data_IF_639106573292
#
_entry.id   IF_639106573292
#
_cell.length_a   1.000
_cell.length_b   1.000
_cell.length_c   1.000
_cell.angle_alpha   90.00
_cell.angle_beta   90.00
_cell.angle_gamma   90.00
#
_symmetry.space_group_name_H-M   'P 1'
#
loop_
_entity.id
_entity.type
_entity.pdbx_description
1 polymer ?
#
# COMPACT_ATOMS: atom_id res chain seq x y z
N UNK A 1 -18.37 -3.57 -3.05
CA UNK A 1 -17.47 -3.28 -3.42
C UNK A 1 -16.18 -3.79 -2.77
N UNK A 2 -15.51 -4.73 -3.53
CA UNK A 2 -14.76 -5.11 -2.73
C UNK A 2 -12.98 -4.82 -2.28
N UNK A 3 -12.92 -4.76 -1.09
CA UNK A 3 -11.41 -4.72 -0.40
C UNK A 3 -10.11 -5.40 -1.17
N UNK A 4 -9.09 -4.30 -0.82
CA UNK A 4 -8.12 -4.75 -1.49
C UNK A 4 -7.93 -5.95 -0.94
N UNK A 5 -8.28 -6.75 -0.48
CA UNK A 5 -7.62 -7.74 0.05
C UNK A 5 -8.77 -9.17 -0.67
N UNK A 6 -9.74 -8.44 -1.24
CA UNK A 6 -10.60 -9.64 -1.81
C UNK A 6 -11.91 -9.58 -0.86
N UNK A 7 -11.76 -9.19 0.06
CA UNK A 7 -12.95 -8.91 1.40
C UNK A 7 -14.41 -7.97 0.97
N UNK A 8 -15.59 -9.19 0.70
CA UNK A 8 -16.96 -8.14 0.87
C UNK A 8 -17.52 -8.16 2.42
N UNK A 9 -17.70 -6.90 2.93
CA UNK A 9 -18.11 -6.58 3.59
C UNK A 9 -19.35 -5.30 4.06
N UNK A 10 -20.48 -5.81 4.68
CA UNK A 10 -21.15 -4.05 4.60
C UNK A 10 -21.21 -3.81 6.17
N UNK A 11 -21.17 -2.15 6.26
CA UNK A 11 -20.54 -2.01 7.14
C UNK A 11 -20.65 0.00 6.97
N UNK A 12 -20.58 0.78 8.12
CA UNK A 12 -20.03 2.24 7.58
C UNK A 12 -18.41 1.66 7.79
N UNK A 13 -17.93 3.02 6.57
CA UNK A 13 -16.89 3.18 6.43
C UNK A 13 -16.74 4.65 5.97
N UNK A 14 -15.29 5.18 6.45
CA UNK A 14 -14.92 6.75 6.18
C UNK A 14 -14.17 7.00 4.73
N UNK A 15 -14.40 7.60 4.12
CA UNK A 15 -13.80 8.07 2.87
C UNK A 15 -12.69 9.04 2.63
N UNK A 16 -11.78 9.17 1.88
CA UNK A 16 -10.82 10.09 1.82
C UNK A 16 -9.77 10.12 0.81
N UNK A 17 -9.41 11.62 0.60
CA UNK A 17 -8.64 11.73 -0.80
C UNK A 17 -7.16 11.96 -0.58
N UNK A 18 -5.79 11.50 -0.31
CA UNK A 18 -4.69 11.78 -0.10
C UNK A 18 -3.83 11.69 -1.29
N UNK A 19 -2.87 12.82 -1.48
CA UNK A 19 -1.93 12.82 -2.24
C UNK A 19 -0.79 11.61 -2.11
N UNK A 20 -0.41 10.34 -2.40
CA UNK A 20 0.53 9.60 -2.16
C UNK A 20 1.53 9.67 -3.19
N UNK A 21 2.36 9.73 -2.68
CA UNK A 21 4.05 10.26 -3.54
C UNK A 21 4.93 8.49 -2.99
N UNK A 22 5.38 8.22 -4.16
CA UNK A 22 6.10 7.50 -4.30
C UNK A 22 7.44 7.67 -5.21
N UNK A 23 8.76 7.48 -4.57
CA UNK A 23 9.72 7.81 -5.84
C UNK A 23 9.87 8.68 -6.64
N UNK A 24 9.14 10.48 -6.09
CA UNK A 24 9.04 11.04 -6.21
C UNK A 24 7.45 11.17 -7.18
N UNK A 25 6.62 10.51 -7.26
CA UNK A 25 5.72 10.10 -8.36
C UNK A 25 4.09 10.40 -7.43
N UNK A 26 3.54 11.30 -8.05
CA UNK A 26 2.46 11.98 -6.56
C UNK A 26 0.84 11.66 -7.50
N UNK A 27 0.76 11.45 -7.04
CA UNK A 27 -0.76 10.46 -7.28
C UNK A 27 -2.13 10.67 -6.41
N UNK A 28 -3.41 11.33 -6.78
CA UNK A 28 -4.52 11.58 -5.84
C UNK A 28 -5.11 10.31 -5.52
N UNK A 29 -5.23 9.26 -4.57
CA UNK A 29 -5.75 8.44 -4.34
C UNK A 29 -7.14 8.31 -2.98
N UNK A 30 -7.71 7.66 -3.11
CA UNK A 30 -8.97 8.00 -2.58
C UNK A 30 -8.99 6.09 -1.64
N UNK A 31 -8.90 6.18 0.06
CA UNK A 31 -8.59 5.09 0.81
C UNK A 31 -9.79 5.30 1.13
N UNK A 32 -10.57 3.99 1.95
CA UNK A 32 -11.22 3.44 2.90
C UNK A 32 -10.94 2.95 3.85
N UNK A 33 -11.29 3.77 4.88
CA UNK A 33 -11.19 3.53 6.23
C UNK A 33 -12.08 2.92 7.06
N UNK A 34 -11.97 1.46 7.56
CA UNK A 34 -12.45 0.84 7.98
C UNK A 34 -12.36 0.72 10.04
N UNK A 35 -13.55 1.93 10.54
CA UNK A 35 -13.02 2.17 11.41
C UNK A 35 -13.19 0.71 13.08
N UNK A 36 -13.62 -0.25 12.91
CA UNK A 36 -13.92 -1.04 13.24
C UNK A 36 -12.66 -2.89 13.13
N UNK A 37 -11.87 -2.12 12.05
CA UNK A 37 -11.20 -3.15 11.48
C UNK A 37 -9.65 -3.21 12.48
N UNK A 38 -9.56 -4.57 12.54
CA UNK A 38 -8.71 -5.45 13.93
C UNK A 38 -7.33 -5.18 12.85
N UNK A 39 -6.63 -3.87 12.96
CA UNK A 39 -4.79 -3.47 12.69
C UNK A 39 -5.28 -2.02 11.98
N UNK A 40 -4.28 -1.64 11.65
CA UNK A 40 -3.80 -0.06 11.24
C UNK A 40 -3.15 -0.85 10.26
N UNK A 41 -3.17 -1.51 9.34
CA UNK A 41 -2.72 -1.63 8.21
C UNK A 41 -3.72 -1.03 7.24
N UNK A 42 -2.64 -0.28 6.09
CA UNK A 42 -3.12 0.42 4.83
C UNK A 42 -2.70 -0.89 3.72
N UNK A 43 -4.32 -1.41 2.93
CA UNK A 43 -3.88 -2.36 2.19
C UNK A 43 -3.92 -0.97 0.19
N UNK A 44 -3.30 -1.71 -0.82
CA UNK A 44 -3.48 -0.69 -1.91
C UNK A 44 -3.59 -1.77 -2.69
N UNK A 45 -5.02 -1.37 -3.65
CA UNK A 45 -5.36 -2.14 -4.46
C UNK A 45 -5.22 -2.31 -5.74
N UNK A 46 -5.42 -3.12 -6.82
CA UNK A 46 -4.56 -2.71 -7.80
C UNK A 46 -5.46 -1.90 -9.10
N UNK A 47 -6.17 -0.78 -8.38
CA UNK A 47 -6.46 0.23 -9.22
C UNK A 47 -5.71 1.25 -8.59
N UNK A 48 -4.82 1.28 -7.36
CA UNK A 48 -3.64 1.91 -7.23
C UNK A 48 -2.79 1.69 -7.68
N UNK A 49 -2.24 0.77 -8.21
CA UNK A 49 -1.07 -0.16 -8.59
C UNK A 49 -1.12 0.30 -9.92
N UNK A 50 -2.30 0.51 -10.50
CA UNK A 50 -2.29 0.61 -12.10
C UNK A 50 -2.52 1.94 -12.40
N UNK A 51 -3.00 3.03 -11.23
CA UNK A 51 -2.99 4.43 -11.62
C UNK A 51 -1.45 4.91 -11.72
N UNK A 52 -0.59 4.61 -10.85
CA UNK A 52 1.06 4.76 -10.46
C UNK A 52 2.02 4.48 -11.64
N UNK A 53 1.33 3.18 -12.33
CA UNK A 53 1.82 2.80 -13.41
C UNK A 53 3.01 1.53 -12.40
N UNK A 54 2.71 0.92 -11.38
CA UNK A 54 3.51 -0.05 -10.87
C UNK A 54 3.13 -1.47 -10.84
N UNK A 55 4.68 -1.96 -11.53
CA UNK A 55 4.85 -3.65 -11.79
C UNK A 55 5.38 -4.25 -9.81
N UNK A 56 5.24 -6.06 -10.14
CA UNK A 56 5.11 -6.03 -9.03
C UNK A 56 5.78 -7.81 -9.89
N UNK A 57 7.27 -7.92 -8.96
CA UNK A 57 7.58 -9.42 -9.04
C UNK A 57 7.57 -9.81 -8.21
N UNK A 58 6.97 -10.85 -8.13
CA UNK A 58 6.73 -11.94 -7.19
C UNK A 58 7.68 -13.12 -6.93
N UNK A 59 8.41 -13.12 -8.18
CA UNK A 59 9.21 -14.15 -7.84
C UNK A 59 11.00 -13.40 -7.50
N UNK A 60 11.32 -12.21 -7.71
CA UNK A 60 12.31 -11.63 -7.56
C UNK A 60 12.11 -10.68 -6.31
N UNK A 61 11.04 -10.84 -5.49
CA UNK A 61 10.96 -10.04 -4.58
C UNK A 61 10.63 -8.17 -4.72
N UNK A 62 10.54 -8.14 -5.95
CA UNK A 62 10.57 -6.47 -5.97
C UNK A 62 9.53 -5.71 -6.79
N UNK A 63 9.84 -4.21 -7.09
CA UNK A 63 8.55 -3.64 -7.98
C UNK A 63 9.58 -2.98 -8.57
N UNK A 64 9.03 -2.17 -9.46
CA UNK A 64 9.22 -1.21 -10.19
C UNK A 64 7.83 -0.35 -11.16
N UNK A 65 8.35 0.63 -11.47
CA UNK A 65 7.53 1.60 -12.53
C UNK A 65 7.77 1.24 -14.23
N UNK A 66 6.34 0.61 -14.59
CA UNK A 66 6.67 0.13 -16.21
C UNK A 66 7.23 0.82 -17.12
N UNK A 67 7.68 2.57 -16.91
CA UNK A 67 8.33 3.21 -17.76
C UNK A 67 9.69 3.23 -17.22
N UNK A 68 10.14 2.44 -16.37
CA UNK A 68 11.44 2.15 -15.80
C UNK A 68 12.04 0.95 -15.07
N UNK A 69 11.49 -0.03 -16.04
CA UNK A 69 11.43 -1.48 -15.76
C UNK A 69 13.02 -1.95 -14.90
N UNK A 70 13.87 -1.19 -15.54
CA UNK A 70 15.45 -1.53 -15.05
C UNK A 70 15.60 -1.10 -13.49
N UNK A 71 15.17 -0.06 -12.96
CA UNK A 71 15.09 -0.06 -11.47
C UNK A 71 14.07 -0.45 -10.69
N UNK A 72 14.61 -1.51 -10.00
CA UNK A 72 13.54 -2.37 -9.05
C UNK A 72 14.52 -2.18 -7.70
N UNK A 73 13.34 -1.95 -6.97
CA UNK A 73 13.10 -1.68 -5.42
C UNK A 73 12.41 -3.09 -4.66
N UNK A 74 13.35 -3.08 -4.22
CA UNK A 74 13.36 -4.33 -2.93
C UNK A 74 11.38 -4.11 -2.12
N UNK A 75 10.42 -5.20 -1.83
CA UNK A 75 9.73 -4.95 -0.84
C UNK A 75 10.63 -4.87 0.61
N UNK A 76 9.62 -3.91 1.11
CA UNK A 76 10.22 -3.65 2.29
C UNK A 76 9.87 -4.86 3.68
N UNK A 77 10.94 -5.52 4.55
CA UNK A 77 10.62 -6.49 5.48
C UNK A 77 9.53 -6.14 6.71
N UNK A 78 8.74 -7.29 6.99
CA UNK A 78 7.53 -6.94 7.97
C UNK A 78 8.05 -7.15 9.55
N UNK A 79 8.29 -5.45 9.88
CA UNK A 79 8.67 -5.12 11.00
C UNK A 79 7.72 -5.49 11.65
N UNK A 80 7.93 -6.71 12.91
CA UNK A 80 6.71 -7.61 14.14
C UNK A 80 7.41 -6.63 14.91
N UNK A 81 6.40 -5.31 15.79
CA UNK A 81 6.63 -4.45 16.32
C UNK A 81 6.83 -4.50 17.87
N UNK A 82 7.46 -3.38 19.01
CA UNK A 82 6.83 -2.34 19.11
C UNK A 82 7.73 -1.49 19.62
N UNK A 83 8.78 -0.22 18.81
CA UNK A 83 9.52 0.32 19.70
C UNK A 83 9.62 1.89 18.93
N UNK A 84 8.97 2.84 19.73
CA UNK A 84 9.52 4.33 19.88
C UNK A 84 9.81 5.10 18.89
N UNK A 85 8.28 5.92 18.61
CA UNK A 85 9.21 7.25 18.80
C UNK A 85 10.29 7.85 18.28
N UNK A 86 10.33 7.93 16.90
CA UNK A 86 11.65 9.06 16.48
C UNK A 86 12.52 8.53 15.43
N UNK A 87 11.49 8.77 14.06
CA UNK A 87 11.82 9.59 12.95
C UNK A 87 11.14 10.37 12.30
N UNK A 88 11.65 11.63 12.26
CA UNK A 88 10.91 13.08 11.92
C UNK A 88 9.74 13.18 10.69
N UNK A 89 8.97 13.52 10.89
CA UNK A 89 8.85 14.47 10.14
C UNK A 89 8.62 13.36 8.26
N UNK A 90 7.98 12.36 8.30
CA UNK A 90 7.69 12.08 7.16
C UNK A 90 6.95 10.71 7.03
N UNK A 91 5.77 10.75 6.95
CA UNK A 91 5.08 10.02 6.51
C UNK A 91 5.36 8.37 5.43
N UNK A 92 6.80 8.60 5.62
CA UNK A 92 7.16 7.40 4.31
C UNK A 92 6.88 6.09 4.82
N UNK A 93 6.31 5.38 3.86
CA UNK A 93 5.41 3.90 4.08
C UNK A 93 6.59 2.88 3.39
N UNK A 94 6.84 2.20 3.52
CA UNK A 94 6.98 0.98 2.43
C UNK A 94 6.32 0.16 1.98
N UNK A 95 6.58 -0.65 0.62
CA UNK A 95 5.80 -1.56 -0.44
C UNK A 95 5.84 -2.79 0.76
N UNK A 96 4.87 -3.25 1.41
CA UNK A 96 5.26 -4.48 1.69
C UNK A 96 4.49 -5.97 0.69
N UNK A 97 4.93 -7.12 1.00
CA UNK A 97 4.11 -8.00 0.49
C UNK A 97 2.84 -8.49 1.31
N UNK A 98 1.66 -8.52 1.30
CA UNK A 98 0.84 -9.06 1.93
C UNK A 98 0.21 -10.02 1.99
N UNK A 99 -0.58 -11.05 3.01
CA UNK A 99 -1.43 -12.65 2.88
C UNK A 99 -2.03 -12.41 2.80
N UNK A 100 -2.83 -12.91 1.17
CA UNK A 100 -4.22 -13.12 0.89
C UNK A 100 -4.59 -14.68 1.30
N UNK A 101 -5.57 -14.46 2.90
CA UNK A 101 -6.25 -16.02 2.92
C UNK A 101 -7.37 -16.50 1.93
N UNK A 102 -6.74 -17.23 1.29
CA UNK A 102 -8.07 -17.57 0.31
C UNK A 102 -8.93 -19.28 1.16
#
# INVERSE_FOLDING_TARGET
MSLADGQQTTGEVLIIQVMVEIEGRSVLTKFIILPKAKGNRTLLGTDFLSSIGLGLDMKNACWYFWDTPTHNNSFGEELDTPSIVEKMASNTCQLRKGKVKV
#
